data_IF_141643654360
#
_entry.id   IF_141643654360
#
_cell.length_a   1.000
_cell.length_b   1.000
_cell.length_c   1.000
_cell.angle_alpha   90.00
_cell.angle_beta   90.00
_cell.angle_gamma   90.00
#
_symmetry.space_group_name_H-M   'P 1'
#
loop_
_entity.id
_entity.type
_entity.pdbx_description
1 polymer ?
#
# COMPACT_ATOMS: atom_id res chain seq x y z
N UNK A 1 7.64 -2.85 9.80
CA UNK A 1 7.89 -3.63 11.00
C UNK A 1 6.90 -4.69 11.52
N UNK A 2 5.65 -4.16 11.86
CA UNK A 2 4.71 -5.18 12.21
C UNK A 2 4.84 -6.65 11.55
N UNK A 3 4.60 -6.62 9.86
CA UNK A 3 4.84 -7.33 8.63
C UNK A 3 6.06 -8.66 9.69
N UNK A 4 7.40 -7.97 9.30
CA UNK A 4 8.31 -9.00 9.84
C UNK A 4 8.59 -9.16 10.99
N UNK A 5 7.57 -8.56 12.03
CA UNK A 5 7.72 -9.49 13.60
C UNK A 5 6.82 -10.90 13.38
N UNK A 6 5.84 -10.81 12.37
CA UNK A 6 5.28 -12.12 12.35
C UNK A 6 6.14 -12.85 11.55
N UNK A 7 6.84 -12.45 10.71
CA UNK A 7 7.69 -13.56 9.83
C UNK A 7 7.25 -13.74 7.89
N UNK A 8 6.46 -12.19 7.61
CA UNK A 8 6.19 -11.81 6.34
C UNK A 8 6.96 -10.72 6.23
N UNK A 9 6.87 -10.38 4.83
CA UNK A 9 7.15 -9.58 3.88
C UNK A 9 6.81 -8.38 2.99
N UNK A 10 6.98 -7.29 3.04
CA UNK A 10 6.11 -6.00 2.73
C UNK A 10 7.02 -5.86 0.49
N UNK A 11 6.15 -5.88 -0.53
CA UNK A 11 5.85 -5.85 -1.27
C UNK A 11 6.34 -4.53 -1.48
N UNK A 12 7.54 -3.88 -1.98
CA UNK A 12 8.13 -2.15 -1.89
C UNK A 12 7.67 -1.93 -3.16
N UNK A 13 7.57 -2.41 -4.18
CA UNK A 13 6.98 -2.51 -5.78
C UNK A 13 5.82 -1.58 -6.04
N UNK A 14 4.33 -1.72 -5.26
CA UNK A 14 3.07 -1.31 -5.13
C UNK A 14 3.29 -0.26 -3.52
N UNK A 15 2.34 0.98 -3.54
CA UNK A 15 2.45 1.72 -3.09
C UNK A 15 0.71 2.42 -2.95
N UNK A 16 0.43 3.12 -1.77
CA UNK A 16 -0.60 3.43 -1.61
C UNK A 16 -0.60 4.66 -2.68
N UNK A 17 -1.84 5.82 -2.79
CA UNK A 17 -1.79 7.02 -3.64
C UNK A 17 -2.95 8.09 -3.36
N UNK A 18 -2.53 9.11 -3.72
CA UNK A 18 -3.80 10.12 -3.29
C UNK A 18 -4.61 9.71 -4.23
N UNK A 19 -6.33 9.56 -3.77
CA UNK A 19 -7.34 9.21 -4.34
C UNK A 19 -8.60 10.27 -4.57
N UNK A 20 -9.39 10.83 -5.61
CA UNK A 20 -10.11 11.94 -5.42
C UNK A 20 -10.80 12.16 -6.80
N UNK A 21 -10.48 13.19 -7.43
CA UNK A 21 -10.83 13.75 -8.86
C UNK A 21 -9.96 12.96 -9.89
N UNK A 22 -8.42 12.12 -9.49
CA UNK A 22 -7.95 11.41 -9.79
C UNK A 22 -8.10 10.47 -9.63
N UNK A 23 -7.69 9.45 -9.81
CA UNK A 23 -7.57 7.90 -9.44
C UNK A 23 -6.37 7.40 -8.71
N UNK A 24 -5.30 7.53 -9.31
CA UNK A 24 -4.01 7.94 -8.73
C UNK A 24 -3.24 9.03 -8.51
N UNK A 25 -2.87 9.83 -7.59
CA UNK A 25 -2.45 11.13 -7.77
C UNK A 25 -1.17 10.80 -6.38
N UNK A 26 -0.53 12.19 -6.69
CA UNK A 26 0.13 11.99 -5.23
C UNK A 26 -1.20 12.48 -4.01
N UNK A 27 -0.33 11.89 -2.37
CA UNK A 27 1.01 11.81 -2.29
C UNK A 27 1.04 10.01 -2.39
N UNK A 28 2.51 9.92 -3.04
CA UNK A 28 2.86 8.37 -2.91
C UNK A 28 3.26 7.54 -1.27
N UNK A 29 2.66 6.71 -0.89
CA UNK A 29 2.39 6.06 0.54
C UNK A 29 2.75 4.48 0.12
N UNK A 30 4.46 4.96 0.61
CA UNK A 30 4.99 3.45 0.72
C UNK A 30 5.15 2.54 2.39
N UNK A 31 5.05 1.13 1.74
CA UNK A 31 4.79 0.42 2.80
C UNK A 31 5.36 -0.16 3.29
N UNK A 32 7.08 -0.55 2.87
CA UNK A 32 8.07 -0.77 3.70
C UNK A 32 8.60 0.55 4.14
N UNK A 33 9.37 0.08 5.05
CA UNK A 33 10.40 0.86 6.21
C UNK A 33 11.05 2.08 5.43
N UNK A 34 10.78 3.11 5.38
CA UNK A 34 11.91 4.30 4.99
C UNK A 34 11.82 5.79 5.32
N UNK A 35 12.36 6.14 5.13
CA UNK A 35 13.08 7.75 5.95
C UNK A 35 12.02 8.85 4.96
N UNK A 36 11.38 8.84 4.49
CA UNK A 36 10.65 9.95 3.59
C UNK A 36 9.68 10.77 5.05
N UNK A 37 9.84 12.07 4.21
CA UNK A 37 9.55 12.93 5.15
C UNK A 37 8.27 13.63 4.24
N UNK A 38 6.57 13.82 5.60
CA UNK A 38 5.91 13.95 4.86
C UNK A 38 4.46 14.51 5.93
N UNK A 39 4.14 15.27 5.67
CA UNK A 39 2.74 15.62 6.71
C UNK A 39 1.29 15.40 5.99
N UNK A 40 0.47 14.47 6.62
CA UNK A 40 -1.29 14.63 6.74
C UNK A 40 -1.65 15.52 6.54
N UNK A 41 -2.81 16.54 5.82
CA UNK A 41 -3.12 17.82 5.65
C UNK A 41 -4.30 17.60 5.91
N UNK A 42 -5.20 18.41 6.58
CA UNK A 42 -7.06 18.09 6.84
C UNK A 42 -7.74 17.90 5.20
N UNK A 43 -8.46 17.44 4.57
CA UNK A 43 -8.96 17.22 3.47
C UNK A 43 -7.99 16.40 2.60
N UNK A 44 -7.17 16.14 3.11
CA UNK A 44 -6.42 14.79 2.16
C UNK A 44 -7.32 13.50 1.91
N UNK A 45 -7.33 13.08 1.15
CA UNK A 45 -7.74 11.94 0.89
C UNK A 45 -6.55 10.43 0.11
N UNK A 46 -6.00 9.50 0.41
CA UNK A 46 -5.46 8.77 0.12
C UNK A 46 -5.65 7.29 0.58
N UNK A 47 -4.76 6.25 -0.17
CA UNK A 47 -5.32 4.77 0.12
C UNK A 47 -4.02 4.35 1.00
N UNK A 48 -4.32 3.00 2.18
CA UNK A 48 -3.44 2.29 2.54
C UNK A 48 -3.69 0.84 2.45
N UNK A 49 -2.42 0.54 1.20
CA UNK A 49 -3.23 -0.67 0.71
C UNK A 49 -1.49 -1.63 0.47
N UNK A 50 -0.92 -1.79 2.05
CA UNK A 50 0.05 -3.44 2.34
C UNK A 50 -0.35 -4.53 1.33
N UNK A 51 1.05 -4.97 0.55
CA UNK A 51 1.18 -6.02 -0.18
C UNK A 51 2.08 -6.90 0.70
N UNK A 52 1.70 -7.69 1.40
CA UNK A 52 2.45 -8.91 2.03
C UNK A 52 2.77 -10.05 1.28
N UNK A 53 3.84 -10.89 1.35
CA UNK A 53 3.78 -11.87 1.11
C UNK A 53 4.69 -13.08 2.30
N UNK A 54 4.50 -14.05 2.16
CA UNK A 54 5.40 -15.27 3.07
C UNK A 54 6.41 -15.51 3.14
N UNK A 55 7.34 -15.48 2.13
CA UNK A 55 8.58 -15.49 1.94
C UNK A 55 9.38 -13.93 1.55
N UNK A 56 11.01 -13.87 1.16
CA UNK A 56 11.27 -13.01 0.57
C UNK A 56 11.34 -13.20 -0.70
N UNK A 57 10.65 -12.75 -1.89
CA UNK A 57 10.14 -13.27 -3.04
C UNK A 57 10.50 -11.65 -3.94
N UNK A 58 10.46 -11.95 -4.84
CA UNK A 58 10.57 -10.56 -6.16
C UNK A 58 9.27 -10.78 -6.65
N UNK A 59 8.92 -9.48 -7.25
CA UNK A 59 7.55 -9.33 -7.86
C UNK A 59 8.20 -9.67 -9.38
N UNK A 60 7.35 -10.23 -10.15
CA UNK A 60 7.42 -10.47 -11.10
C UNK A 60 5.99 -10.32 -12.32
N UNK A 61 5.87 -9.59 -13.21
CA UNK A 61 5.05 -9.14 -14.14
C UNK A 61 4.92 -10.48 -15.38
N UNK A 62 3.46 -10.66 -15.39
CA UNK A 62 3.49 -11.55 -16.68
C UNK A 62 3.40 -11.09 -18.26
N UNK A 63 3.41 -11.74 -18.94
CA UNK A 63 3.44 -11.18 -20.70
C UNK A 63 2.01 -10.49 -20.57
N UNK A 64 0.44 -10.41 -20.07
CA UNK A 64 -0.01 -9.69 -20.19
C UNK A 64 -0.29 -7.98 -19.86
N UNK A 65 1.37 -8.49 -18.87
CA UNK A 65 1.59 -6.67 -18.53
C UNK A 65 0.68 -6.10 -17.81
N UNK A 66 -0.12 -6.65 -16.80
CA UNK A 66 -0.87 -6.36 -15.34
C UNK A 66 -0.46 -7.67 -13.88
N UNK A 67 -0.51 -8.86 -14.14
CA UNK A 67 -0.80 -9.54 -13.30
C UNK A 67 0.84 -9.77 -12.80
N UNK A 68 0.72 -9.36 -11.22
CA UNK A 68 2.28 -9.54 -11.25
C UNK A 68 2.38 -10.43 -10.02
N UNK A 69 2.89 -11.27 -9.82
CA UNK A 69 3.02 -12.74 -9.18
C UNK A 69 4.52 -12.95 -8.19
N UNK A 70 4.62 -13.42 -7.01
CA UNK A 70 6.20 -13.68 -6.85
C UNK A 70 6.72 -14.82 -7.69
N UNK A 71 7.98 -14.58 -7.73
CA UNK A 71 8.77 -15.41 -8.64
C UNK A 71 8.82 -17.00 -8.06
N UNK A 72 8.74 -17.24 -6.61
CA UNK A 72 8.83 -18.09 -5.70
C UNK A 72 7.38 -18.75 -5.85
N UNK A 73 6.26 -17.93 -6.04
CA UNK A 73 5.07 -18.72 -6.21
C UNK A 73 4.37 -19.17 -4.90
N UNK A 74 5.39 -17.63 -3.73
CA UNK A 74 4.37 -17.88 -2.06
C UNK A 74 3.23 -17.23 -2.52
N UNK A 75 2.63 -17.46 -1.41
CA UNK A 75 1.05 -16.94 -1.44
C UNK A 75 1.54 -15.00 -0.94
N UNK A 76 0.77 -14.11 -1.27
CA UNK A 76 0.39 -12.82 -0.99
C UNK A 76 -0.55 -12.31 -0.49
N UNK A 77 -0.92 -11.74 0.56
CA UNK A 77 -2.46 -11.23 0.94
C UNK A 77 -2.24 -9.28 0.93
N UNK A 78 -3.69 -8.91 0.30
CA UNK A 78 -3.74 -7.22 0.43
C UNK A 78 -4.91 -6.95 1.13
N UNK A 79 -5.18 -6.00 1.56
CA UNK A 79 -6.51 -4.82 2.34
C UNK A 79 -5.67 -3.57 1.47
N UNK A 80 -6.99 -3.09 1.25
CA UNK A 80 -7.12 -1.91 0.86
C UNK A 80 -8.15 -0.80 2.03
N UNK A 81 -7.80 0.39 2.29
CA UNK A 81 -8.68 1.48 2.86
C UNK A 81 -8.52 3.17 1.97
N UNK A 82 -9.70 3.27 1.59
CA UNK A 82 -9.12 4.96 1.18
C UNK A 82 -9.61 5.75 2.80
N UNK A 83 -8.63 6.55 2.90
CA UNK A 83 -8.55 7.66 4.14
C UNK A 83 -8.91 9.24 3.80
N UNK A 84 -9.80 9.66 4.78
CA UNK A 84 -9.96 11.05 4.68
C UNK A 84 -9.28 11.36 6.12
N UNK A 85 -8.20 12.23 5.83
CA UNK A 85 -7.51 12.95 6.86
C UNK A 85 -8.72 14.01 7.67
N UNK A 86 -8.59 14.39 8.61
CA UNK A 86 -9.50 15.18 9.52
C UNK A 86 -9.05 15.88 10.28
N UNK A 87 -9.99 17.50 10.56
CA UNK A 87 -8.77 17.92 11.73
C UNK A 87 -8.20 17.37 12.98
N UNK A 88 -8.56 16.05 13.49
CA UNK A 88 -8.10 15.29 14.32
C UNK A 88 -8.12 14.01 15.01
N UNK A 89 -7.55 13.92 13.58
CA UNK A 89 -7.57 12.03 12.50
C UNK A 89 -8.01 11.84 11.74
N UNK A 90 -7.98 10.76 11.45
CA UNK A 90 -8.61 9.91 9.72
C UNK A 90 -9.75 9.29 10.33
N UNK A 91 -10.88 9.82 9.02
CA UNK A 91 -12.09 8.68 8.45
C UNK A 91 -11.91 7.68 7.55
N UNK A 92 -12.17 6.49 7.64
CA UNK A 92 -12.09 5.15 6.19
C UNK A 92 -13.32 5.57 6.29
N UNK A 93 -13.33 5.42 4.71
CA UNK A 93 -14.51 5.86 3.50
C UNK A 93 -15.15 4.56 3.33
N UNK A 94 -14.11 3.42 3.25
CA UNK A 94 -14.12 2.64 2.53
C UNK A 94 -14.94 1.12 3.62
N UNK A 95 -15.00 1.49 4.63
CA UNK A 95 -14.97 0.45 6.14
C UNK A 95 -16.35 -0.83 5.67
N UNK A 96 -17.09 -1.01 4.67
CA UNK A 96 -18.08 -1.67 4.42
C UNK A 96 -17.61 -2.66 3.37
#
# INVERSE_FOLDING_TARGET
>A
KLAYFYGYHVVERFVGHGIGTMLHSEPLILHHANENSGRMVEGQTFTIEPILIMDKAECVTWENGWTTVTDDGSWAAQFEHTVLVTRTGVEILTKH
#
